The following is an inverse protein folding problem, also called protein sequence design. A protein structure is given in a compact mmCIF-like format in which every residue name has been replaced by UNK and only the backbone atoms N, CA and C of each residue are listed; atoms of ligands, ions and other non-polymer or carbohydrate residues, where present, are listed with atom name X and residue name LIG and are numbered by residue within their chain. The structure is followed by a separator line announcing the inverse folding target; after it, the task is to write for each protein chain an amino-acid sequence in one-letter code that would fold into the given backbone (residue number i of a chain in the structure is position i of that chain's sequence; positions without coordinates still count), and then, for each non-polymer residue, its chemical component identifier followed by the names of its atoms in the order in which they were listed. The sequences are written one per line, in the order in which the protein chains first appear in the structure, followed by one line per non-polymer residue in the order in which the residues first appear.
data_IF_011957947398
#
_entry.id   IF_011957947398
#
_cell.length_a   1.000
_cell.length_b   1.000
_cell.length_c   1.000
_cell.angle_alpha   90.00
_cell.angle_beta   90.00
_cell.angle_gamma   90.00
#
_symmetry.space_group_name_H-M   'P 1'
#
loop_
_entity.id
_entity.type
_entity.pdbx_description
1 polymer ?
#
# COMPACT_ATOMS: atom_id res chain seq x y z
N UNK A 1 -35.75 -20.83 -12.81
CA UNK A 1 -34.81 -20.35 -11.61
C UNK A 1 -34.30 -18.74 -12.72
N UNK A 2 -34.35 -18.23 -12.00
CA UNK A 2 -33.74 -16.45 -12.63
C UNK A 2 -32.23 -16.64 -12.16
N UNK A 3 -31.36 -16.45 -13.37
CA UNK A 3 -29.88 -16.29 -12.92
C UNK A 3 -29.97 -15.03 -12.09
N UNK A 4 -29.60 -14.54 -10.65
CA UNK A 4 -29.21 -13.60 -10.23
C UNK A 4 -27.92 -13.20 -10.79
N UNK A 5 -27.77 -11.91 -11.30
CA UNK A 5 -26.64 -11.51 -11.89
C UNK A 5 -25.46 -11.20 -10.70
N UNK A 6 -23.97 -11.76 -11.06
CA UNK A 6 -22.84 -11.77 -10.19
C UNK A 6 -22.53 -10.00 -9.69
N UNK A 7 -21.92 -9.78 -8.52
CA UNK A 7 -21.44 -8.75 -8.34
C UNK A 7 -20.46 -8.46 -8.81
N UNK A 8 -19.93 -7.40 -9.49
CA UNK A 8 -18.55 -7.19 -10.12
C UNK A 8 -17.10 -6.76 -8.50
N UNK A 9 -16.29 -7.81 -9.21
CA UNK A 9 -15.71 -7.89 -8.22
C UNK A 9 -14.80 -6.39 -7.46
N UNK A 10 -14.99 -5.37 -7.95
CA UNK A 10 -14.51 -4.38 -8.00
C UNK A 10 -15.71 -3.47 -6.25
N UNK A 11 -16.97 -3.66 -6.94
CA UNK A 11 -17.66 -3.21 -6.03
C UNK A 11 -18.04 -4.24 -4.78
N UNK A 12 -17.35 -5.69 -4.82
CA UNK A 12 -16.93 -6.47 -3.39
C UNK A 12 -15.87 -5.66 -2.79
N UNK A 13 -14.57 -5.66 -3.36
CA UNK A 13 -13.88 -4.60 -3.02
C UNK A 13 -13.63 -3.41 -2.33
N UNK A 14 -14.81 -2.80 -2.92
CA UNK A 14 -15.27 -1.61 -2.57
C UNK A 14 -16.40 -1.61 -1.22
N UNK A 15 -16.60 -2.65 -0.75
CA UNK A 15 -17.66 -2.74 0.04
C UNK A 15 -16.27 -3.56 1.24
N UNK A 16 -15.75 -4.45 0.89
CA UNK A 16 -14.77 -4.88 1.91
C UNK A 16 -13.72 -3.67 2.67
N UNK A 17 -13.42 -2.76 1.58
CA UNK A 17 -12.48 -1.90 2.42
C UNK A 17 -13.27 -0.95 2.92
N UNK A 18 -14.21 -0.65 2.98
CA UNK A 18 -15.12 0.13 4.00
C UNK A 18 -15.70 -0.65 4.84
N UNK A 19 -15.87 -1.54 4.89
CA UNK A 19 -15.96 -2.77 5.98
C UNK A 19 -14.77 -3.26 6.75
N UNK A 20 -13.56 -2.96 6.10
CA UNK A 20 -12.17 -2.83 7.04
C UNK A 20 -12.26 -1.51 7.66
N UNK A 21 -12.70 -0.54 7.17
CA UNK A 21 -12.34 1.24 7.60
C UNK A 21 -12.81 0.78 8.81
N UNK A 22 -14.80 0.75 8.60
CA UNK A 22 -15.46 0.58 9.80
C UNK A 22 -15.22 -0.27 11.03
N UNK A 23 -14.45 -1.09 10.82
CA UNK A 23 -13.78 -2.33 11.93
C UNK A 23 -12.53 -1.77 12.41
N UNK A 24 -11.73 -1.07 11.71
CA UNK A 24 -10.59 -0.49 12.17
C UNK A 24 -10.63 0.76 13.16
N UNK A 25 -11.71 1.70 12.41
CA UNK A 25 -11.80 2.85 13.71
C UNK A 25 -12.73 2.27 14.58
N UNK A 26 -13.40 1.14 14.90
CA UNK A 26 -13.77 0.39 16.38
C UNK A 26 -12.57 -0.17 17.06
N UNK A 27 -11.82 -0.25 16.32
CA UNK A 27 -10.84 -1.12 17.15
C UNK A 27 -9.68 0.05 17.05
N UNK A 28 -9.20 1.06 16.81
CA UNK A 28 -8.37 2.36 16.82
C UNK A 28 -8.81 3.37 16.73
N UNK A 29 -9.27 4.11 17.63
CA UNK A 29 -9.75 5.55 18.01
C UNK A 29 -9.36 7.21 17.32
N UNK A 30 -7.71 6.57 17.62
CA UNK A 30 -7.32 7.53 16.84
C UNK A 30 -7.30 7.35 15.15
N UNK A 31 -7.38 6.97 14.54
CA UNK A 31 -7.99 6.41 12.93
C UNK A 31 -8.74 7.12 12.66
N UNK A 32 -10.19 6.89 13.40
CA UNK A 32 -11.28 8.03 13.22
C UNK A 32 -10.90 9.72 13.51
N UNK A 33 -10.28 10.12 14.67
CA UNK A 33 -9.58 11.09 14.57
C UNK A 33 -8.86 11.49 13.28
N UNK A 34 -7.44 10.56 12.66
CA UNK A 34 -6.70 10.74 11.47
C UNK A 34 -7.73 11.34 10.16
N UNK A 35 -8.75 10.30 9.95
CA UNK A 35 -9.54 10.06 9.11
C UNK A 35 -10.37 11.50 8.46
N UNK A 36 -10.56 12.06 9.89
CA UNK A 36 -11.32 13.55 9.91
C UNK A 36 -10.35 14.89 9.18
N UNK A 37 -9.10 14.33 10.03
CA UNK A 37 -7.86 15.45 9.81
C UNK A 37 -8.11 15.33 7.90
N UNK A 38 -7.54 14.33 7.72
CA UNK A 38 -7.21 13.79 6.02
C UNK A 38 -8.14 14.58 5.64
N UNK A 39 -9.93 14.50 5.66
CA UNK A 39 -10.51 14.97 4.99
C UNK A 39 -10.73 16.45 5.04
N UNK A 40 -10.54 17.18 6.05
CA UNK A 40 -10.55 18.25 6.21
C UNK A 40 -9.37 19.19 5.66
N UNK A 41 -8.12 18.22 5.42
CA UNK A 41 -6.80 18.44 5.10
C UNK A 41 -7.53 18.65 2.70
N UNK A 42 -7.74 17.14 2.86
CA UNK A 42 -7.86 17.45 1.08
C UNK A 42 -9.06 18.52 0.96
N UNK A 43 -10.08 18.97 1.83
CA UNK A 43 -10.60 20.12 1.55
C UNK A 43 -10.36 21.16 1.26
N UNK A 44 -9.82 21.75 2.03
CA UNK A 44 -8.94 23.10 1.92
C UNK A 44 -7.77 22.62 1.50
N UNK A 45 -7.26 21.71 0.47
CA UNK A 45 -6.03 21.87 -0.42
C UNK A 45 -6.94 22.23 -1.97
N UNK A 46 -7.80 21.33 -1.72
CA UNK A 46 -8.67 21.46 -3.41
C UNK A 46 -9.96 23.22 -3.07
N UNK A 47 -9.90 23.91 -2.53
CA UNK A 47 -10.55 24.90 -2.37
C UNK A 47 -9.48 25.80 -2.10
N UNK A 48 -7.81 25.74 -1.94
CA UNK A 48 -6.82 26.57 -1.99
C UNK A 48 -5.95 26.30 -3.46
N UNK A 49 -6.27 25.13 -4.22
CA UNK A 49 -5.42 24.88 -5.27
C UNK A 49 -6.36 24.03 -6.18
N UNK A 50 -6.50 24.85 -6.87
CA UNK A 50 -8.01 24.89 -8.30
C UNK A 50 -7.00 23.58 -9.13
N UNK A 51 -5.53 24.02 -9.44
CA UNK A 51 -4.85 23.01 -9.88
C UNK A 51 -4.97 21.61 -10.25
N UNK A 52 -4.99 21.31 -8.96
CA UNK A 52 -5.18 19.70 -8.56
C UNK A 52 -6.23 19.39 -8.13
N UNK A 53 -7.53 20.17 -8.03
CA UNK A 53 -8.58 20.03 -8.11
C UNK A 53 -9.09 19.52 -9.82
N UNK A 54 -8.77 20.38 -10.49
CA UNK A 54 -8.69 20.36 -12.51
C UNK A 54 -8.42 18.87 -12.57
N UNK A 55 -6.47 18.26 -12.33
CA UNK A 55 -6.29 17.07 -12.26
C UNK A 55 -6.53 15.97 -11.69
N UNK A 56 -7.15 16.36 -10.41
CA UNK A 56 -7.79 14.84 -10.45
C UNK A 56 -9.45 14.43 -10.83
N UNK A 57 -9.72 15.24 -11.11
CA UNK A 57 -11.27 15.45 -11.78
C UNK A 57 -11.14 15.11 -13.29
N UNK A 58 -10.02 15.55 -13.58
CA UNK A 58 -9.76 15.12 -15.15
C UNK A 58 -9.22 13.51 -15.57
N UNK A 59 -8.47 13.12 -14.22
CA UNK A 59 -8.07 11.70 -14.15
C UNK A 59 -9.09 10.42 -13.20
N UNK A 60 -10.06 11.18 -12.82
CA UNK A 60 -10.96 10.87 -12.02
C UNK A 60 -11.05 10.30 -10.56
N UNK A 61 -9.73 10.52 -10.41
CA UNK A 61 -9.32 10.44 -8.72
C UNK A 61 -9.97 11.18 -7.83
N UNK A 62 -10.83 12.25 -8.31
CA UNK A 62 -11.54 13.04 -7.26
C UNK A 62 -12.59 12.15 -6.74
N UNK A 63 -13.36 11.04 -7.28
CA UNK A 63 -14.30 10.23 -6.87
C UNK A 63 -13.93 8.93 -6.08
N UNK A 64 -12.43 8.90 -5.70
CA UNK A 64 -12.14 7.83 -4.94
C UNK A 64 -11.24 8.33 -3.69
N UNK A 65 -11.25 9.77 -3.95
CA UNK A 65 -9.84 9.81 -2.65
C UNK A 65 -10.05 9.57 -1.27
N UNK A 66 -11.57 10.08 -0.98
CA UNK A 66 -11.96 10.19 0.11
C UNK A 66 -12.08 8.35 0.67
N UNK A 67 -12.34 7.37 -0.45
CA UNK A 67 -12.18 6.20 -0.42
C UNK A 67 -11.15 5.18 -0.09
N UNK A 68 -9.89 6.26 -0.99
CA UNK A 68 -8.76 5.25 -1.17
C UNK A 68 -7.96 5.55 0.63
N UNK A 69 -7.46 4.26 0.86
CA UNK A 69 -6.90 3.20 1.17
C UNK A 69 -6.08 2.27 1.08
N UNK A 70 -5.24 1.92 2.19
CA UNK A 70 -4.44 0.56 2.11
C UNK A 70 -4.48 0.20 3.24
N UNK A 71 -4.13 -1.12 3.69
CA UNK A 71 -3.80 -1.96 4.92
C UNK A 71 -2.53 -2.78 4.44
N UNK A 72 -2.21 -3.11 5.71
CA UNK A 72 -0.92 -4.09 5.82
C UNK A 72 -1.05 -5.17 6.61
N UNK A 73 -0.89 -6.38 5.95
CA UNK A 73 -1.11 -7.90 7.00
C UNK A 73 0.29 -8.53 6.70
N UNK A 74 0.26 -9.45 7.88
CA UNK A 74 1.49 -10.06 7.93
C UNK A 74 1.02 -12.12 8.50
N UNK A 75 1.46 -13.00 7.22
CA UNK A 75 1.15 -14.36 7.07
C UNK A 75 2.03 -14.95 7.79
N UNK A 76 1.96 -16.30 8.47
CA UNK A 76 3.13 -17.31 8.90
C UNK A 76 3.41 -18.10 7.69
N UNK A 77 2.65 -18.56 7.14
CA UNK A 77 2.59 -19.78 5.89
C UNK A 77 2.35 -19.40 4.70
N UNK A 78 2.77 -20.40 3.79
CA UNK A 78 3.07 -20.45 2.52
C UNK A 78 1.36 -20.74 2.17
N UNK A 79 0.58 -21.57 3.01
CA UNK A 79 -0.93 -21.93 3.00
C UNK A 79 -1.58 -20.56 3.09
N UNK A 80 -1.32 -20.40 4.28
CA UNK A 80 -1.93 -19.07 4.59
C UNK A 80 -1.87 -17.62 3.56
N UNK A 81 -0.58 -17.84 2.78
CA UNK A 81 -0.10 -16.74 1.43
C UNK A 81 -1.48 -16.81 0.58
N UNK A 82 -1.31 -18.39 0.36
CA UNK A 82 -1.63 -18.62 -1.19
C UNK A 82 -3.44 -18.69 -1.09
N UNK A 83 -3.95 -18.76 0.18
CA UNK A 83 -5.60 -18.81 0.18
C UNK A 83 -5.92 -17.15 0.29
N UNK A 84 -4.85 -16.64 1.18
CA UNK A 84 -5.21 -14.91 0.93
C UNK A 84 -5.12 -14.25 -0.55
N UNK A 85 -4.20 -14.68 -1.47
CA UNK A 85 -4.49 -14.71 -2.72
C UNK A 85 -5.41 -14.98 -3.38
N UNK A 86 -6.59 -16.06 -2.90
CA UNK A 86 -7.28 -16.69 -3.12
C UNK A 86 -8.65 -15.81 -3.22
N UNK A 87 -8.66 -15.63 -1.92
CA UNK A 87 -9.38 -14.61 -1.41
C UNK A 87 -9.67 -13.20 -1.76
N UNK A 88 -8.60 -12.76 -2.19
CA UNK A 88 -8.06 -11.35 -2.55
C UNK A 88 -8.07 -11.64 -3.99
N UNK A 89 -8.42 -12.51 -5.29
CA UNK A 89 -8.97 -12.79 -5.96
C UNK A 89 -10.80 -12.40 -6.74
N UNK A 90 -11.05 -13.26 -5.64
CA UNK A 90 -12.42 -12.67 -5.49
C UNK A 90 -12.85 -11.59 -5.63
N UNK A 91 -12.18 -10.45 -5.09
CA UNK A 91 -12.25 -8.87 -5.18
C UNK A 91 -11.32 -8.34 -6.49
N UNK A 92 -10.96 -9.60 -6.79
CA UNK A 92 -10.49 -8.46 -8.29
C UNK A 92 -8.90 -7.78 -7.62
N UNK A 93 -8.22 -8.48 -7.14
CA UNK A 93 -7.30 -8.05 -6.81
C UNK A 93 -5.87 -8.68 -6.86
N UNK A 94 -5.07 -8.99 -7.29
CA UNK A 94 -3.98 -9.85 -7.66
C UNK A 94 -2.43 -9.00 -7.32
N UNK A 95 -2.05 -10.15 -6.92
CA UNK A 95 -0.52 -9.76 -6.42
C UNK A 95 0.46 -9.33 -7.44
N UNK A 96 0.86 -7.52 -7.33
CA UNK A 96 1.78 -6.98 -7.87
C UNK A 96 2.90 -6.63 -7.05
N UNK A 97 4.09 -6.16 -7.93
CA UNK A 97 5.43 -6.27 -7.07
C UNK A 97 5.80 -7.25 -6.29
N UNK A 98 6.95 -7.28 -5.83
CA UNK A 98 8.25 -8.26 -4.68
C UNK A 98 8.84 -7.48 -3.69
N UNK A 99 8.47 -7.15 -2.74
CA UNK A 99 9.15 -6.18 -1.85
C UNK A 99 10.07 -7.68 -0.99
N UNK A 100 11.40 -7.89 -1.15
CA UNK A 100 12.55 -8.26 0.28
C UNK A 100 12.99 -7.35 1.22
N UNK A 101 12.11 -7.50 2.67
CA UNK A 101 12.90 -6.58 3.97
C UNK A 101 13.82 -7.18 4.22
N UNK A 102 14.51 -8.28 4.22
CA UNK A 102 15.51 -8.80 4.93
C UNK A 102 17.00 -7.87 4.70
N UNK A 103 17.12 -6.81 3.74
CA UNK A 103 18.58 -6.06 3.82
C UNK A 103 17.60 -4.96 4.87
N UNK A 104 16.75 -4.58 5.00
CA UNK A 104 16.57 -4.10 6.54
C UNK A 104 16.28 -4.84 7.57
N UNK A 105 16.64 -5.90 7.81
CA UNK A 105 16.52 -6.40 8.92
C UNK A 105 15.13 -7.24 9.24
N UNK A 106 14.47 -7.00 8.50
CA UNK A 106 13.25 -7.46 8.62
C UNK A 106 12.91 -8.76 8.12
N UNK A 107 11.87 -9.87 9.11
CA UNK A 107 12.21 -11.53 8.30
C UNK A 107 11.29 -11.60 7.66
N UNK A 108 10.93 -10.56 6.39
CA UNK A 108 9.72 -11.28 5.51
C UNK A 108 10.15 -10.82 4.31
N UNK A 109 9.30 -11.25 3.66
CA UNK A 109 8.82 -10.52 2.11
C UNK A 109 7.75 -10.61 1.89
N UNK A 110 7.13 -9.86 1.06
CA UNK A 110 5.91 -9.19 0.44
C UNK A 110 5.81 -8.78 -0.66
N UNK A 111 4.23 -8.90 -0.90
CA UNK A 111 3.79 -8.45 -2.63
C UNK A 111 2.49 -7.47 -1.86
N UNK A 112 2.05 -6.94 -3.21
CA UNK A 112 0.95 -6.26 -2.77
C UNK A 112 -0.74 -6.72 -3.67
N UNK A 113 -1.57 -7.00 -2.55
CA UNK A 113 -2.89 -7.38 -3.12
C UNK A 113 -4.01 -5.77 -4.12
N UNK A 114 -3.78 -6.15 -5.58
CA UNK A 114 -4.40 -5.03 -5.71
C UNK A 114 -5.41 -4.77 -6.98
N UNK A 115 -6.02 -4.09 -7.39
CA UNK A 115 -6.43 -3.84 -8.81
C UNK A 115 -5.43 -3.58 -10.03
N UNK A 116 -5.61 -3.74 -10.98
CA UNK A 116 -4.18 -3.69 -12.19
C UNK A 116 -5.09 -3.04 -13.10
N UNK A 117 -6.27 -2.46 -13.50
CA UNK A 117 -6.62 -1.72 -14.44
C UNK A 117 -7.64 -0.51 -13.97
N UNK A 118 -6.82 0.92 -14.92
CA UNK A 118 -7.41 2.10 -14.46
C UNK A 118 -9.05 2.12 -13.66
N UNK A 119 -9.85 1.51 -14.83
CA UNK A 119 -11.64 1.77 -14.53
C UNK A 119 -11.54 0.89 -13.09
N UNK A 120 -10.87 -0.27 -12.83
CA UNK A 120 -11.41 -1.62 -11.31
C UNK A 120 -10.28 -0.09 -10.49
N UNK A 121 -9.70 0.52 -10.42
CA UNK A 121 -9.12 1.49 -9.53
C UNK A 121 -9.46 2.69 -9.78
N UNK A 122 -10.46 3.05 -10.40
CA UNK A 122 -11.10 4.04 -10.32
C UNK A 122 -12.75 4.20 -9.00
N UNK A 123 -13.25 2.56 -9.16
CA UNK A 123 -14.54 2.07 -8.54
C UNK A 123 -13.72 1.94 -7.40
N UNK A 124 -12.76 1.09 -6.82
CA UNK A 124 -11.72 1.22 -5.40
C UNK A 124 -10.48 1.07 -5.92
N UNK A 125 -9.72 1.74 -5.40
CA UNK A 125 -7.79 1.61 -5.23
C UNK A 125 -7.53 1.03 -4.01
N UNK A 126 -8.16 0.01 -3.14
CA UNK A 126 -7.89 -0.46 -2.34
C UNK A 126 -6.89 -1.22 -2.10
N UNK A 127 -6.05 -1.59 -1.69
CA UNK A 127 -4.76 -2.14 -1.66
C UNK A 127 -4.62 -3.06 -0.03
N UNK A 128 -3.45 -3.85 -0.46
CA UNK A 128 -3.46 -4.77 0.88
C UNK A 128 -1.83 -5.14 1.02
N UNK A 129 -0.99 -5.12 1.46
CA UNK A 129 0.69 -4.87 1.49
C UNK A 129 0.48 -6.45 2.69
N UNK A 130 1.02 -7.41 1.94
CA UNK A 130 0.77 -8.66 2.64
C UNK A 130 2.48 -9.07 2.72
N UNK A 131 3.02 -9.50 3.90
CA UNK A 131 4.44 -9.96 4.25
C UNK A 131 4.13 -11.59 4.41
N UNK A 132 4.47 -12.34 4.48
CA UNK A 132 5.12 -13.58 4.75
C UNK A 132 6.31 -13.54 5.62
N UNK A 133 6.15 -14.10 7.07
CA UNK A 133 7.36 -14.33 7.33
C UNK A 133 8.29 -15.82 6.98
N UNK A 134 9.67 -15.31 7.48
CA UNK A 134 10.83 -16.24 6.78
C UNK A 134 10.87 -16.50 8.14
N UNK A 135 10.53 -18.01 8.26
CA UNK A 135 11.01 -18.75 9.43
C UNK A 135 12.55 -19.88 9.41
N UNK A 136 13.24 -19.64 8.53
CA UNK A 136 14.24 -19.87 8.20
C UNK A 136 15.47 -18.50 8.63
N UNK A 137 14.60 -17.89 9.08
CA UNK A 137 15.87 -16.60 9.41
C UNK A 137 15.66 -15.97 10.76
N UNK A 138 15.21 -17.04 11.82
CA UNK A 138 14.96 -17.29 12.83
C UNK A 138 16.17 -17.94 13.38
N UNK A 139 17.37 -17.65 13.84
CA UNK A 139 18.20 -18.45 14.38
C UNK A 139 18.20 -19.43 15.28
N UNK A 140 17.47 -19.15 16.09
CA UNK A 140 17.59 -20.71 17.16
C UNK A 140 16.61 -21.76 16.20
N UNK A 141 17.11 -22.76 16.40
CA UNK A 141 16.42 -23.87 15.50
C UNK A 141 15.05 -24.26 17.05
N UNK A 142 15.21 -24.56 18.53
CA UNK A 142 14.08 -24.60 18.98
C UNK A 142 13.08 -23.73 18.91
N UNK A 143 13.31 -22.44 19.02
CA UNK A 143 12.26 -21.23 18.58
C UNK A 143 11.66 -21.20 16.95
N UNK A 144 12.58 -21.56 16.36
CA UNK A 144 11.76 -21.91 14.89
C UNK A 144 10.83 -22.66 14.71
N UNK A 145 11.49 -24.46 15.59
CA UNK A 145 10.42 -25.37 15.12
C UNK A 145 9.20 -24.85 16.24
N UNK A 146 9.22 -24.13 17.11
CA UNK A 146 7.95 -23.85 18.08
C UNK A 146 7.09 -22.70 16.95
N UNK A 147 7.55 -21.86 16.81
CA UNK A 147 6.89 -20.97 15.41
C UNK A 147 6.21 -21.64 14.74
N UNK A 148 7.12 -22.69 13.84
CA UNK A 148 6.29 -23.80 12.59
C UNK A 148 5.21 -24.69 13.75
N UNK A 149 5.49 -25.19 14.78
CA UNK A 149 4.24 -25.75 15.07
C UNK A 149 3.35 -25.08 15.53
N UNK A 150 2.79 -23.88 16.26
CA UNK A 150 2.37 -23.19 16.56
C UNK A 150 1.34 -22.10 15.49
N UNK A 151 2.39 -21.94 14.38
CA UNK A 151 1.19 -21.39 12.43
C UNK A 151 0.90 -22.71 12.00
N UNK A 152 1.02 -24.24 12.39
CA UNK A 152 0.26 -25.11 12.03
C UNK A 152 -0.18 -25.30 12.25
N UNK A 153 -0.86 -25.05 13.74
CA UNK A 153 -2.19 -25.67 13.90
C UNK A 153 -3.52 -24.33 14.24
N UNK A 154 -2.84 -23.49 13.57
CA UNK A 154 -4.00 -22.34 13.43
C UNK A 154 -4.44 -22.37 12.18
N UNK A 155 -6.05 -21.97 12.17
CA UNK A 155 -6.68 -21.39 11.07
C UNK A 155 -7.23 -20.36 11.08
N UNK A 156 -7.11 -19.57 9.91
CA UNK A 156 -7.08 -17.84 10.05
C UNK A 156 -8.40 -17.56 9.15
N UNK A 157 -8.55 -18.63 8.19
CA UNK A 157 -9.89 -18.40 7.55
C UNK A 157 -11.42 -19.23 7.92
N UNK A 158 -12.15 -19.09 7.78
CA UNK A 158 -13.47 -19.52 8.23
C UNK A 158 -13.74 -19.97 7.31
N UNK A 159 -14.73 -21.53 7.61
CA UNK A 159 -15.04 -22.24 6.66
C UNK A 159 -16.03 -21.97 5.47
N UNK A 160 -16.76 -20.56 6.04
CA UNK A 160 -17.58 -20.00 5.02
C UNK A 160 -16.73 -18.93 4.29
N UNK A 161 -15.97 -18.32 4.56
CA UNK A 161 -14.96 -17.99 3.67
C UNK A 161 -14.64 -18.87 2.71
N UNK A 162 -14.05 -19.77 2.96
CA UNK A 162 -13.14 -20.93 1.95
C UNK A 162 -13.89 -21.41 0.88
N UNK A 163 -15.33 -21.35 1.41
CA UNK A 163 -15.93 -22.19 0.59
C UNK A 163 -17.00 -21.18 -0.36
N UNK A 164 -17.25 -20.01 0.08
CA UNK A 164 -17.16 -18.73 -0.82
C UNK A 164 -16.12 -18.18 -1.85
N UNK A 165 -15.02 -18.88 -1.30
CA UNK A 165 -14.23 -18.84 -2.28
C UNK A 165 -13.51 -19.78 -3.48
N UNK A 166 -14.03 -20.84 -3.41
CA UNK A 166 -14.64 -21.96 -4.05
C UNK A 166 -15.92 -21.96 -5.13
N UNK A 167 -16.74 -21.44 -4.68
CA UNK A 167 -18.22 -20.85 -5.16
C UNK A 167 -17.61 -19.74 -6.37
N UNK A 168 -16.82 -18.55 -6.12
CA UNK A 168 -16.27 -17.54 -6.98
C UNK A 168 -15.21 -18.03 -7.66
N UNK A 169 -14.46 -19.06 -7.82
CA UNK A 169 -13.58 -19.95 -8.47
C UNK A 169 -14.23 -20.78 -9.44
N UNK A 170 -15.22 -21.49 -9.12
CA UNK A 170 -16.52 -22.65 -9.71
C UNK A 170 -17.19 -21.60 -10.56
N UNK A 171 -18.25 -20.88 -9.84
CA UNK A 171 -19.27 -20.76 -10.39
C UNK A 171 -18.51 -18.98 -11.58
N UNK A 172 -17.91 -19.05 -11.39
CA UNK A 172 -16.90 -17.11 -12.07
C UNK A 172 -17.66 -15.82 -11.29
N UNK A 173 -18.44 -16.33 -10.33
CA UNK A 173 -18.68 -15.01 -9.33
C UNK A 173 -19.78 -15.17 -8.05
N UNK A 174 -19.71 -14.55 -7.68
CA UNK A 174 -20.52 -14.29 -6.29
C UNK A 174 -21.70 -13.69 -7.06
N UNK A 175 -23.34 -13.58 -6.66
CA UNK A 175 -24.20 -13.27 -6.61
C UNK A 175 -24.14 -12.10 -4.97
N UNK A 176 -25.80 -11.18 -5.04
CA UNK A 176 -25.23 -10.52 -4.00
C UNK A 176 -25.64 -10.67 -2.58
N UNK A 177 -25.83 -11.52 -2.27
CA UNK A 177 -26.20 -12.17 -1.05
C UNK A 177 -24.80 -13.10 -0.71
N UNK A 178 -23.99 -13.80 -1.53
CA UNK A 178 -22.95 -14.46 -1.19
C UNK A 178 -21.93 -13.43 -0.84
N UNK A 179 -21.78 -12.28 -1.48
CA UNK A 179 -20.89 -11.67 -1.78
C UNK A 179 -20.82 -10.42 -0.62
N UNK A 180 -22.35 -10.28 -0.05
CA UNK A 180 -22.35 -9.92 1.34
C UNK A 180 -21.93 -10.62 2.38
N UNK A 181 -22.06 -11.91 2.57
CA UNK A 181 -21.45 -13.17 3.01
C UNK A 181 -20.09 -12.87 3.36
N UNK A 182 -19.49 -12.76 2.02
CA UNK A 182 -17.60 -13.12 1.34
C UNK A 182 -17.38 -12.10 2.54
N UNK A 183 -18.02 -10.33 2.52
CA UNK A 183 -17.68 -9.53 3.15
C UNK A 183 -17.33 -9.49 4.13
N UNK A 184 -18.36 -10.29 4.73
CA UNK A 184 -18.60 -10.28 6.64
C UNK A 184 -17.27 -11.16 6.98
N UNK A 185 -17.48 -12.78 6.28
CA UNK A 185 -16.81 -13.52 6.47
C UNK A 185 -15.04 -13.94 6.37
N UNK A 186 -15.13 -12.83 5.21
CA UNK A 186 -13.37 -12.41 4.90
C UNK A 186 -12.89 -11.25 6.33
N UNK A 187 -13.47 -10.79 6.72
CA UNK A 187 -12.93 -9.65 7.53
C UNK A 187 -12.53 -10.19 9.06
N UNK A 188 -13.36 -11.27 9.37
CA UNK A 188 -12.58 -12.00 10.43
C UNK A 188 -11.68 -12.69 10.61
N UNK A 189 -11.49 -12.64 9.24
CA UNK A 189 -9.29 -13.24 9.45
C UNK A 189 -8.57 -11.82 9.64
N UNK A 190 -9.01 -10.68 9.61
CA UNK A 190 -8.38 -9.62 10.25
C UNK A 190 -8.70 -8.92 11.37
N UNK A 191 -9.66 -9.45 12.20
CA UNK A 191 -10.15 -9.28 13.29
C UNK A 191 -9.11 -8.95 14.16
N UNK A 192 -9.03 -7.71 15.18
CA UNK A 192 -8.06 -7.89 16.53
C UNK A 192 -8.85 -8.79 17.34
N UNK A 193 -7.82 -9.69 18.05
CA UNK A 193 -7.99 -11.01 19.40
C UNK A 193 -7.03 -10.28 20.37
N UNK A 194 -8.05 -10.25 21.60
CA UNK A 194 -7.17 -9.93 22.71
C UNK A 194 -6.48 -10.72 23.47
N UNK A 195 -6.48 -12.17 22.73
CA UNK A 195 -5.71 -13.51 23.40
C UNK A 195 -4.77 -13.99 22.43
N UNK A 196 -3.53 -13.79 23.03
CA UNK A 196 -2.98 -14.72 22.51
C UNK A 196 -3.01 -16.47 22.78
N UNK A 197 -2.77 -17.13 21.68
CA UNK A 197 -2.37 -18.44 21.76
C UNK A 197 -1.01 -19.22 22.07
N UNK A 198 -0.41 -18.56 22.41
CA UNK A 198 0.45 -19.33 23.56
C UNK A 198 1.17 -18.53 24.86
N UNK A 199 1.87 -19.25 25.62
CA UNK A 199 2.16 -18.70 27.06
C UNK A 199 2.64 -17.26 27.25
N UNK A 200 2.95 -16.30 28.05
CA UNK A 200 3.74 -15.01 28.29
C UNK A 200 4.87 -15.45 28.53
N UNK A 201 5.91 -16.81 28.95
CA UNK A 201 7.12 -16.75 28.30
C UNK A 201 7.30 -17.00 27.44
N UNK A 202 6.72 -17.84 26.32
CA UNK A 202 6.76 -17.86 24.96
C UNK A 202 6.74 -16.86 24.11
N UNK A 203 5.67 -15.79 24.00
CA UNK A 203 5.60 -14.78 23.96
C UNK A 203 6.96 -13.53 23.88
N UNK A 204 7.50 -13.88 25.16
CA UNK A 204 8.52 -13.14 25.20
C UNK A 204 9.70 -13.43 24.71
N UNK A 205 10.45 -15.05 24.10
CA UNK A 205 10.93 -15.75 23.67
C UNK A 205 11.11 -14.95 22.14
N UNK A 206 9.48 -15.06 21.64
CA UNK A 206 9.39 -14.78 20.22
C UNK A 206 9.83 -13.24 20.06
N UNK A 207 9.28 -12.36 21.17
CA UNK A 207 9.73 -10.95 21.32
C UNK A 207 10.92 -10.71 21.03
N UNK A 208 11.27 -11.35 22.10
CA UNK A 208 13.56 -11.18 22.15
C UNK A 208 14.09 -11.63 20.43
N UNK A 209 13.52 -11.91 20.42
CA UNK A 209 13.94 -12.60 18.90
C UNK A 209 13.57 -11.34 18.24
N UNK A 210 12.58 -10.68 17.48
CA UNK A 210 11.95 -10.08 16.77
C UNK A 210 10.66 -9.63 17.05
N UNK A 211 10.22 -8.69 17.21
CA UNK A 211 9.11 -8.24 17.64
C UNK A 211 7.69 -8.52 16.49
N UNK A 212 8.35 -8.74 15.72
CA UNK A 212 7.22 -9.09 14.00
C UNK A 212 7.04 -10.69 14.29
N UNK A 213 7.90 -11.63 14.92
CA UNK A 213 7.82 -12.81 15.14
C UNK A 213 6.87 -13.04 15.91
N UNK A 214 6.85 -12.54 17.27
CA UNK A 214 5.74 -11.98 18.40
C UNK A 214 4.22 -12.09 17.72
N UNK A 215 4.19 -11.01 16.82
CA UNK A 215 3.17 -9.95 16.21
C UNK A 215 2.33 -11.61 15.39
N UNK A 216 3.51 -12.34 14.82
CA UNK A 216 2.66 -12.70 13.80
C UNK A 216 2.49 -14.13 14.43
N UNK A 217 3.06 -14.71 15.13
CA UNK A 217 3.38 -16.27 15.33
C UNK A 217 2.19 -15.97 16.60
N UNK A 218 1.84 -15.12 17.54
CA UNK A 218 1.32 -15.59 19.41
C UNK A 218 0.29 -15.21 18.87
N UNK A 219 -0.72 -14.83 17.70
CA UNK A 219 -2.35 -14.55 17.67
C UNK A 219 -2.75 -15.48 16.82
N UNK A 220 -4.06 -15.13 16.69
CA UNK A 220 -4.92 -16.22 16.20
C UNK A 220 -5.24 -16.41 14.22
N UNK A 221 -4.67 -14.86 13.99
CA UNK A 221 -4.71 -14.52 12.89
C UNK A 221 -4.10 -13.04 11.89
N UNK A 222 -3.98 -12.79 10.90
CA UNK A 222 -3.19 -11.64 10.76
C UNK A 222 -3.96 -10.04 10.58
N UNK A 223 -4.17 -9.90 11.88
CA UNK A 223 -4.66 -9.00 12.52
C UNK A 223 -3.96 -7.39 11.71
N UNK A 224 -4.96 -6.63 11.12
CA UNK A 224 -4.53 -5.43 10.36
C UNK A 224 -3.53 -4.93 11.36
N UNK A 225 -2.45 -4.31 10.70
CA UNK A 225 -0.95 -4.11 11.32
C UNK A 225 -1.55 -2.24 11.18
N UNK A 226 -1.76 -1.77 10.24
CA UNK A 226 -2.19 -0.67 10.26
C UNK A 226 -3.33 -0.20 8.64
N UNK A 227 -4.08 1.04 8.96
CA UNK A 227 -4.84 1.12 7.64
C UNK A 227 -4.89 2.64 7.29
N UNK A 228 -3.80 3.09 5.85
CA UNK A 228 -3.33 4.22 5.46
C UNK A 228 -4.55 4.74 4.67
N UNK A 229 -4.90 6.35 4.95
CA UNK A 229 -5.61 6.67 4.13
C UNK A 229 -4.94 7.86 3.30
N UNK A 230 -5.33 8.31 2.41
CA UNK A 230 -4.65 9.36 1.43
C UNK A 230 -4.89 10.60 1.90
N UNK A 231 -3.72 11.25 1.72
CA UNK A 231 -4.03 13.07 1.65
C UNK A 231 -3.51 13.74 0.80
N UNK A 232 -3.56 14.95 -0.05
CA UNK A 232 -3.23 15.41 -0.56
C UNK A 232 -1.77 16.27 -0.54
N UNK A 233 -1.75 16.68 0.97
CA UNK A 233 -1.00 17.08 1.42
C UNK A 233 -0.60 16.97 2.86
N UNK A 234 0.50 15.48 2.78
CA UNK A 234 1.30 15.35 4.06
C UNK A 234 1.76 16.42 5.00
N UNK A 235 2.54 17.17 4.64
CA UNK A 235 3.31 18.45 5.93
C UNK A 235 2.06 19.22 6.53
N UNK A 236 0.97 19.22 6.00
CA UNK A 236 -0.37 19.57 6.66
C UNK A 236 -0.98 18.85 7.39
N UNK A 237 -0.73 17.63 7.26
CA UNK A 237 -1.82 16.76 8.14
C UNK A 237 -0.88 16.12 9.34
N UNK A 238 0.70 15.96 9.13
CA UNK A 238 1.83 15.89 10.51
C UNK A 238 1.74 17.27 11.29
N UNK A 239 1.69 18.31 10.48
CA UNK A 239 1.77 19.45 11.32
C UNK A 239 0.22 19.70 12.10
N UNK A 240 -0.60 19.45 12.39
CA UNK A 240 -1.79 18.92 12.45
C UNK A 240 -1.94 17.92 13.58
N UNK A 241 -1.72 16.73 13.08
CA UNK A 241 -1.71 15.56 14.20
C UNK A 241 -1.65 16.05 15.30
N UNK A 242 -0.64 16.35 16.19
CA UNK A 242 -0.61 16.50 18.04
C UNK A 242 -1.73 17.60 18.52
N UNK A 243 -2.23 18.41 17.24
CA UNK A 243 -3.82 18.65 17.93
C UNK A 243 -5.15 18.08 17.91
N UNK A 244 -4.86 16.87 17.40
CA UNK A 244 -5.89 15.43 17.31
C UNK A 244 -5.10 14.83 18.08
N UNK A 245 -4.28 14.62 19.31
CA UNK A 245 -3.73 13.97 19.98
C UNK A 245 -2.86 13.07 19.40
N UNK A 246 -2.55 12.83 18.17
CA UNK A 246 -1.63 12.01 17.46
C UNK A 246 -0.13 12.65 17.43
N UNK A 247 0.76 11.85 17.97
CA UNK A 247 1.90 12.06 18.05
C UNK A 247 2.96 11.41 16.59
N UNK A 248 2.89 12.44 15.53
CA UNK A 248 3.49 11.60 14.28
C UNK A 248 5.09 11.16 14.86
N UNK A 249 5.69 11.03 13.63
CA UNK A 249 7.49 10.93 13.86
C UNK A 249 7.85 11.97 12.88
N UNK A 250 8.97 12.62 12.89
CA UNK A 250 9.40 13.84 12.77
C UNK A 250 10.00 13.27 11.07
N UNK A 251 10.28 12.44 10.93
CA UNK A 251 10.49 11.47 9.59
C UNK A 251 9.16 11.40 8.42
N UNK A 252 9.41 11.94 7.63
CA UNK A 252 8.25 11.57 6.10
C UNK A 252 9.46 10.71 5.29
N UNK A 253 8.81 9.91 5.17
CA UNK A 253 9.63 8.61 4.15
C UNK A 253 8.89 8.96 2.30
N UNK A 254 9.40 8.67 1.63
CA UNK A 254 10.01 8.81 0.14
C UNK A 254 10.79 10.23 0.06
N UNK A 255 10.50 10.89 -1.08
CA UNK A 255 10.78 12.01 -1.65
C UNK A 255 10.51 13.15 -0.93
N UNK A 256 11.03 14.50 -0.70
CA UNK A 256 10.58 15.76 -0.13
C UNK A 256 9.64 16.16 -0.63
N UNK A 257 9.11 17.32 0.13
CA UNK A 257 7.81 18.28 -0.76
C UNK A 257 8.53 18.68 -2.36
N UNK A 258 7.24 18.64 -3.15
CA UNK A 258 8.05 18.73 -4.66
C UNK A 258 6.41 19.23 -4.81
N UNK A 259 6.36 20.04 -6.07
CA UNK A 259 4.90 20.73 -6.84
C UNK A 259 4.12 19.60 -7.56
N UNK A 260 5.61 18.67 -8.40
CA UNK A 260 4.90 17.39 -9.05
C UNK A 260 5.45 16.03 -7.73
N UNK A 261 4.87 15.55 -7.15
CA UNK A 261 5.01 14.37 -6.26
C UNK A 261 5.00 13.33 -7.19
N UNK A 262 6.18 12.37 -6.58
CA UNK A 262 6.69 11.29 -7.11
C UNK A 262 6.77 10.13 -6.33
N UNK A 263 6.03 8.69 -6.81
CA UNK A 263 5.61 7.75 -5.78
C UNK A 263 4.92 7.76 -4.77
N UNK A 264 5.57 8.08 -3.45
CA UNK A 264 4.52 8.27 -2.47
C UNK A 264 5.30 8.90 -1.73
N UNK A 265 4.62 9.62 -0.38
CA UNK A 265 5.25 10.20 0.79
C UNK A 265 4.55 9.56 1.98
N UNK A 266 4.99 9.23 3.10
CA UNK A 266 4.29 8.46 4.31
C UNK A 266 5.06 8.34 5.49
N UNK A 267 4.18 9.31 6.49
CA UNK A 267 4.53 8.98 7.86
C UNK A 267 4.24 8.54 9.42
N UNK A 268 3.86 7.73 9.90
CA UNK A 268 3.37 6.83 11.07
C UNK A 268 3.72 7.75 12.30
N UNK A 269 2.87 7.14 13.15
CA UNK A 269 2.43 7.17 14.35
C UNK A 269 2.00 5.72 15.33
N UNK A 270 2.51 5.80 16.36
CA UNK A 270 2.04 5.35 17.76
C UNK A 270 0.47 5.24 18.26
N UNK A 271 -0.19 4.39 17.62
CA UNK A 271 -1.95 4.32 17.73
C UNK A 271 -2.69 3.66 18.52
N UNK A 272 -1.70 2.78 19.29
CA UNK A 272 -2.73 2.40 20.44
C UNK A 272 -1.96 0.90 21.11
N UNK A 273 -1.40 0.61 22.48
CA UNK A 273 -0.68 0.04 23.28
C UNK A 273 -1.94 -1.25 23.49
N UNK A 274 -1.81 -2.29 23.29
CA UNK A 274 -2.86 -2.92 23.23
C UNK A 274 -2.47 -4.34 24.64
N UNK A 275 -3.58 -4.30 25.88
CA UNK A 275 -3.56 -5.47 26.44
C UNK A 275 -4.01 -6.95 26.12
N UNK A 276 -2.67 -7.52 26.56
CA UNK A 276 -2.67 -8.82 25.87
C UNK A 276 -3.30 -9.79 26.99
N UNK A 277 -4.11 -11.29 26.76
CA UNK A 277 -4.26 -12.49 27.83
C UNK A 277 -3.72 -13.60 27.05
N UNK A 278 -2.89 -13.84 27.74
CA UNK A 278 -1.79 -15.20 27.49
C UNK A 278 -2.94 -16.61 28.03
N UNK A 279 -2.34 -17.53 27.36
CA UNK A 279 -3.08 -18.94 27.85
C UNK A 279 -2.86 -19.39 29.34
N UNK A 280 -1.38 -18.94 29.70
CA UNK A 280 -1.54 -19.08 31.08
C UNK A 280 -1.92 -18.49 32.32
N UNK A 281 -2.33 -17.38 31.57
CA UNK A 281 -2.51 -16.24 32.77
C UNK A 281 -4.12 -15.56 32.55
N UNK A 282 -5.04 -15.77 33.96
CA UNK A 282 -6.37 -15.13 33.35
C UNK A 282 -6.66 -14.12 33.25
N UNK A 283 -5.67 -12.92 33.70
CA UNK A 283 -6.04 -11.63 33.77
C UNK A 283 -4.76 -10.82 32.64
N UNK A 284 -5.01 -10.02 31.96
CA UNK A 284 -4.56 -8.99 31.05
C UNK A 284 -3.21 -8.53 31.80
N UNK A 285 -1.81 -9.04 31.76
CA UNK A 285 -0.75 -8.51 32.35
C UNK A 285 0.51 -8.07 30.99
N UNK A 286 -0.24 -8.58 29.88
CA UNK A 286 0.63 -8.07 28.94
C UNK A 286 0.38 -6.69 27.94
N UNK A 287 1.93 -6.16 27.45
CA UNK A 287 1.49 -5.35 26.40
C UNK A 287 2.16 -5.34 25.37
N UNK A 288 1.07 -5.07 24.27
CA UNK A 288 1.89 -5.47 22.81
C UNK A 288 1.36 -4.20 22.06
N UNK A 289 2.29 -3.56 21.64
CA UNK A 289 2.66 -2.12 20.29
C UNK A 289 2.78 -3.08 18.81
N UNK A 290 1.28 -3.00 18.63
CA UNK A 290 1.24 -3.79 16.77
C UNK A 290 0.81 -2.93 15.90
N UNK A 291 -0.26 -2.22 16.73
CA UNK A 291 -1.05 -1.01 16.41
C UNK A 291 -0.63 0.24 15.85
N UNK A 292 -0.20 0.62 14.60
CA UNK A 292 0.60 1.89 14.21
C UNK A 292 -0.79 2.12 13.43
N UNK A 293 -0.60 4.38 13.27
CA UNK A 293 -1.80 4.64 12.44
C UNK A 293 -0.28 4.92 11.41
N UNK A 294 -0.79 5.20 9.80
CA UNK A 294 -0.25 5.91 8.69
C UNK A 294 -0.48 6.74 8.16
N UNK A 295 -0.05 7.57 7.39
CA UNK A 295 -0.36 8.15 6.49
C UNK A 295 0.29 8.62 5.33
N UNK A 296 -0.29 8.38 4.12
CA UNK A 296 0.34 9.04 3.08
C UNK A 296 -0.19 9.75 1.88
N UNK A 297 0.93 10.03 0.97
CA UNK A 297 0.09 11.14 -0.10
C UNK A 297 1.03 10.54 -1.55
N UNK A 298 0.36 10.43 -2.15
CA UNK A 298 0.53 9.16 -3.48
C UNK A 298 0.56 10.84 -4.92
N UNK A 299 1.98 10.32 -5.20
CA UNK A 299 2.32 11.12 -6.70
C UNK A 299 2.61 10.23 -7.61
N UNK A 300 3.02 10.62 -8.65
CA UNK A 300 3.31 10.25 -9.67
C UNK A 300 4.17 8.87 -9.90
N UNK A 301 3.67 7.82 -10.55
CA UNK A 301 3.91 6.54 -11.24
C UNK A 301 5.76 6.73 -11.77
N UNK A 302 6.65 5.81 -11.66
CA UNK A 302 7.98 6.49 -12.03
C UNK A 302 8.37 5.18 -12.59
N UNK A 303 8.83 5.63 -13.89
CA UNK A 303 9.51 4.14 -14.86
C UNK A 303 10.81 3.83 -14.41
N UNK A 304 11.32 2.96 -15.04
CA UNK A 304 12.81 2.68 -14.91
C UNK A 304 13.76 3.31 -14.46
N UNK A 305 14.23 4.50 -15.54
CA UNK A 305 14.73 5.80 -15.61
C UNK A 305 14.70 6.57 -14.05
N UNK A 306 13.04 7.42 -13.94
CA UNK A 306 12.69 7.88 -13.01
C UNK A 306 13.14 7.14 -11.72
N UNK A 307 12.79 6.02 -11.36
CA UNK A 307 13.16 5.21 -10.02
C UNK A 307 15.02 5.26 -10.03
N UNK A 308 15.61 4.90 -10.65
CA UNK A 308 17.23 4.81 -11.06
C UNK A 308 17.55 6.31 -10.41
N UNK A 309 17.02 7.27 -11.10
CA UNK A 309 17.46 8.76 -10.79
C UNK A 309 16.71 8.78 -9.02
N UNK A 310 15.56 8.22 -8.90
CA UNK A 310 15.28 8.71 -7.17
C UNK A 310 15.84 8.08 -6.26
N UNK A 311 16.37 6.43 -6.87
CA UNK A 311 16.92 5.92 -5.61
C UNK A 311 18.62 6.40 -5.32
N UNK A 312 19.30 7.06 -7.01
CA UNK A 312 20.62 7.37 -6.86
C UNK A 312 20.35 8.76 -6.04
N UNK A 313 19.61 9.73 -6.03
CA UNK A 313 19.18 10.53 -4.96
C UNK A 313 19.11 10.47 -3.54
N UNK A 314 18.19 9.69 -3.14
CA UNK A 314 18.17 8.92 -2.33
C UNK A 314 19.33 8.15 -1.26
N UNK A 315 20.10 7.90 -1.73
CA UNK A 315 21.10 7.17 -1.73
C UNK A 315 22.01 8.46 -0.90
N UNK A 316 22.17 8.98 -2.27
CA UNK A 316 23.35 10.22 -1.98
C UNK A 316 22.98 11.43 0.00
N UNK A 317 21.90 11.06 -0.75
CA UNK A 317 21.44 12.10 0.54
C UNK A 317 21.63 11.12 1.90
N UNK A 318 21.34 9.93 2.21
CA UNK A 318 21.86 9.37 3.17
C UNK A 318 23.24 8.66 3.26
N UNK A 319 24.14 9.05 2.28
CA UNK A 319 25.55 8.65 1.82
C UNK A 319 25.91 9.81 2.52
N UNK A 320 25.35 11.16 2.92
CA UNK A 320 25.76 12.06 3.25
C UNK A 320 25.05 12.49 4.64
N UNK A 321 24.14 12.11 5.03
CA UNK A 321 23.82 12.13 6.39
C UNK A 321 24.72 11.45 7.19
N UNK A 322 24.83 10.36 6.68
CA UNK A 322 25.96 9.02 7.62
C UNK A 322 25.66 8.63 8.54
N UNK A 323 23.93 8.43 8.68
CA UNK A 323 23.43 7.98 10.05
C UNK A 323 22.08 7.43 9.69
N UNK A 324 21.52 6.97 10.25
CA UNK A 324 20.06 6.26 9.83
C UNK A 324 18.95 7.27 10.15
N UNK A 325 18.09 8.10 8.85
CA UNK A 325 17.25 8.91 9.49
C UNK A 325 15.88 8.81 11.05
N UNK A 326 16.04 9.65 11.59
CA UNK A 326 15.68 9.19 13.50
C UNK A 326 15.41 11.12 13.97
N UNK A 327 14.28 10.81 14.84
CA UNK A 327 13.77 11.74 15.68
C UNK A 327 14.69 13.28 15.59
N UNK A 328 15.98 12.89 16.40
CA UNK A 328 17.31 13.62 16.24
C UNK A 328 18.08 14.33 15.30
N UNK A 329 17.84 13.67 14.15
CA UNK A 329 18.66 13.85 12.87
C UNK A 329 17.69 14.46 11.77
N UNK A 330 16.46 14.56 12.00
CA UNK A 330 15.16 14.28 11.00
C UNK A 330 15.45 16.10 9.79
N UNK A 331 15.52 16.91 11.41
CA UNK A 331 15.74 18.30 10.03
C UNK A 331 16.54 18.57 9.09
N UNK A 332 18.55 17.71 9.29
CA UNK A 332 19.19 17.70 8.63
C UNK A 332 19.39 16.24 7.44
N UNK A 333 18.04 15.60 7.95
CA UNK A 333 17.66 14.73 7.26
C UNK A 333 16.62 15.51 5.49
N UNK A 334 15.91 15.96 6.38
CA UNK A 334 14.86 16.75 5.46
C UNK A 334 15.38 18.09 4.31
N UNK A 335 16.64 18.59 4.57
CA UNK A 335 17.61 19.63 4.16
C UNK A 335 18.25 18.77 3.05
N UNK A 336 19.41 17.60 3.44
CA UNK A 336 19.92 16.75 2.34
C UNK A 336 19.04 16.04 1.45
N UNK A 337 17.68 15.57 2.01
CA UNK A 337 16.62 15.60 0.84
C UNK A 337 16.31 16.03 -0.41
N UNK A 338 16.16 17.80 0.47
CA UNK A 338 15.77 18.83 -0.59
C UNK A 338 16.96 19.57 -1.38
N UNK A 339 18.44 19.01 -1.03
CA UNK A 339 19.61 19.20 -1.63
C UNK A 339 19.71 18.57 -3.16
N UNK A 340 19.60 16.93 -2.64
CA UNK A 340 19.99 16.26 -3.21
C UNK A 340 18.14 15.84 -4.87
N UNK A 341 17.62 16.22 -4.25
CA UNK A 341 16.10 15.79 -4.97
C UNK A 341 16.04 17.43 -6.01
N UNK A 342 16.76 18.28 -5.72
CA UNK A 342 16.76 19.36 -6.96
C UNK A 342 17.49 19.12 -8.25
N UNK A 343 18.30 17.95 -7.82
CA UNK A 343 17.99 17.62 -9.52
C UNK A 343 17.09 16.59 -10.41
N UNK A 344 16.17 16.27 -9.58
CA UNK A 344 14.86 15.58 -9.86
C UNK A 344 14.11 16.69 -10.61
N UNK A 345 13.34 16.90 -12.14
CA UNK A 345 12.83 18.23 -12.63
C UNK A 345 11.36 17.95 -11.64
N UNK A 346 11.22 19.32 -11.26
CA UNK A 346 9.66 19.22 -10.41
C UNK A 346 8.51 20.00 -10.76
N UNK A 347 8.34 19.76 -12.71
CA UNK A 347 6.87 19.85 -13.63
C UNK A 347 6.99 19.14 -14.31
N UNK A 348 5.79 19.08 -14.46
CA UNK A 348 5.10 17.67 -15.48
C UNK A 348 5.75 17.42 -16.64
N UNK A 349 6.16 18.82 -17.19
CA UNK A 349 6.40 19.01 -18.96
C UNK A 349 7.97 18.54 -18.55
N UNK A 350 9.00 18.74 -17.61
CA UNK A 350 10.10 18.23 -17.25
C UNK A 350 10.36 16.92 -16.93
N UNK A 351 9.36 16.12 -15.86
CA UNK A 351 9.40 15.10 -15.74
C UNK A 351 9.06 14.05 -17.22
N UNK A 352 8.06 14.62 -17.86
CA UNK A 352 7.42 13.71 -19.46
C UNK A 352 8.33 13.88 -20.35
N UNK A 353 8.93 14.86 -20.63
CA UNK A 353 9.94 15.10 -21.54
C UNK A 353 11.42 14.02 -21.55
N UNK A 354 11.86 14.01 -20.08
CA UNK A 354 12.76 13.12 -19.92
C UNK A 354 12.30 12.08 -19.55
N UNK A 355 10.84 11.45 -19.62
CA UNK A 355 10.14 9.95 -19.69
C UNK A 355 10.94 8.96 -18.07
N UNK A 356 10.74 10.46 -17.29
CA UNK A 356 11.04 9.87 -15.80
C UNK A 356 9.75 9.35 -15.11
N UNK A 357 8.34 9.70 -15.44
CA UNK A 357 7.07 9.11 -15.11
C UNK A 357 6.25 8.78 -16.16
N UNK A 358 5.23 8.07 -15.46
CA UNK A 358 4.27 7.69 -16.63
C UNK A 358 3.23 8.68 -16.59
N UNK A 359 1.88 8.34 -17.87
CA UNK A 359 1.13 9.39 -17.69
C UNK A 359 -0.03 9.28 -18.30
N UNK A 360 -1.06 9.91 -17.93
CA UNK A 360 -2.18 9.31 -18.53
C UNK A 360 -2.55 10.80 -20.11
N UNK A 361 -2.83 10.31 -21.23
CA UNK A 361 -3.26 11.09 -21.92
C UNK A 361 -4.95 11.38 -22.11
N UNK A 362 -4.95 12.91 -21.97
CA UNK A 362 -6.12 12.74 -22.04
C UNK A 362 -7.31 13.51 -23.15
N UNK A 363 -7.81 13.73 -24.31
CA UNK A 363 -8.46 14.90 -25.26
C UNK A 363 -8.85 16.01 -24.59
N UNK A 364 -8.14 17.15 -24.67
CA UNK A 364 -8.81 18.39 -24.48
C UNK A 364 -10.23 18.87 -25.31
N UNK A 365 -10.91 19.93 -24.62
CA UNK A 365 -12.21 20.37 -25.35
C UNK A 365 -11.35 20.63 -26.51
N UNK A 366 -9.89 21.47 -26.88
CA UNK A 366 -9.95 21.89 -27.88
C UNK A 366 -9.55 20.79 -28.89
N UNK A 367 -9.22 19.58 -28.63
CA UNK A 367 -8.84 18.96 -29.54
C UNK A 367 -10.08 18.27 -29.87
N UNK A 368 -11.04 18.19 -28.81
CA UNK A 368 -12.84 17.58 -29.42
C UNK A 368 -13.62 18.43 -30.69
N UNK A 369 -12.91 19.72 -30.18
CA UNK A 369 -13.34 20.69 -31.28
C UNK A 369 -12.63 20.81 -32.47
N UNK A 370 -11.29 20.40 -32.43
CA UNK A 370 -10.81 20.47 -33.52
C UNK A 370 -11.45 19.24 -34.54
N UNK A 371 -11.49 19.27 -35.78
CA UNK A 371 -12.27 18.22 -36.86
C UNK A 371 -11.20 17.52 -37.37
N UNK A 372 -11.00 16.87 -38.50
CA UNK A 372 -10.21 15.65 -38.51
C UNK A 372 -8.97 16.04 -38.73
N UNK A 373 -8.75 15.91 -37.77
CA UNK A 373 -6.80 15.55 -37.38
C UNK A 373 -6.22 14.54 -38.05
N UNK A 374 -6.13 14.52 -39.21
CA UNK A 374 -5.80 13.04 -39.98
C UNK A 374 -4.55 12.62 -39.64
N UNK A 375 -3.31 13.08 -39.44
CA UNK A 375 -2.62 12.19 -39.04
C UNK A 375 -1.60 13.39 -38.19
N UNK A 376 -1.07 13.32 -36.93
CA UNK A 376 0.10 14.16 -36.04
C UNK A 376 1.06 13.08 -35.04
N UNK A 377 2.03 13.58 -34.70
CA UNK A 377 2.55 13.15 -33.74
C UNK A 377 1.78 13.27 -32.49
N UNK A 378 2.20 12.58 -31.00
CA UNK A 378 1.80 13.15 -29.72
C UNK A 378 2.29 14.41 -29.34
N UNK A 379 3.20 14.42 -29.83
CA UNK A 379 4.55 15.89 -29.12
C UNK A 379 3.33 17.24 -29.98
N UNK A 380 3.52 16.86 -31.24
CA UNK A 380 2.28 18.02 -31.79
C UNK A 380 0.78 18.14 -31.34
N UNK A 381 0.44 17.17 -31.05
CA UNK A 381 -1.07 17.28 -30.71
C UNK A 381 -0.96 17.91 -28.80
N UNK A 382 0.22 17.68 -28.35
CA UNK A 382 0.51 18.15 -26.93
C UNK A 382 0.99 19.72 -26.72
N UNK A 383 1.88 20.22 -28.31
CA UNK A 383 2.00 21.71 -28.19
C UNK A 383 1.03 22.41 -28.68
N UNK A 384 0.19 22.00 -29.43
CA UNK A 384 -1.04 22.51 -29.88
C UNK A 384 -2.26 22.55 -28.97
N UNK A 385 -1.84 21.79 -27.72
CA UNK A 385 -3.32 21.67 -26.79
C UNK A 385 -4.14 20.95 -26.82
N UNK A 386 -4.32 19.91 -27.97
CA UNK A 386 -5.13 18.93 -28.42
C UNK A 386 -5.51 17.88 -27.54
N UNK A 387 -4.24 17.70 -26.81
CA UNK A 387 -3.98 16.74 -26.44
C UNK A 387 -3.23 17.05 -24.59
N UNK A 388 -3.79 16.78 -23.46
CA UNK A 388 -2.76 17.21 -22.04
C UNK A 388 -2.06 15.67 -21.71
N UNK A 389 -1.10 16.12 -20.90
CA UNK A 389 -1.03 14.76 -20.17
C UNK A 389 -0.77 15.41 -18.62
N UNK A 390 -1.58 14.01 -17.91
CA UNK A 390 -1.38 13.92 -16.58
C UNK A 390 -0.71 13.08 -15.95
N UNK A 391 -0.17 12.88 -14.69
CA UNK A 391 1.06 12.11 -14.35
C UNK A 391 0.04 11.32 -13.80
N UNK A 392 0.04 9.79 -14.21
CA UNK A 392 -0.23 8.57 -13.57
C UNK A 392 0.20 8.03 -12.00
N UNK A 393 -1.09 7.96 -11.54
CA UNK A 393 -0.51 8.25 -10.23
C UNK A 393 -0.27 6.52 -9.67
N UNK A 394 0.72 6.58 -8.14
CA UNK A 394 1.45 5.42 -8.04
C UNK A 394 0.63 4.85 -6.72
N UNK A 395 0.22 3.69 -7.79
CA UNK A 395 -0.47 2.86 -6.50
C UNK A 395 0.00 1.62 -5.92
N UNK A 396 1.56 1.35 -5.86
CA UNK A 396 2.52 0.55 -5.21
C UNK A 396 3.04 1.14 -3.86
N UNK A 397 4.43 0.51 -3.51
CA UNK A 397 4.53 0.77 -1.95
C UNK A 397 5.95 1.76 -2.76
N UNK A 398 6.62 2.32 -1.66
CA UNK A 398 7.83 2.67 -1.50
C UNK A 398 8.57 1.30 -1.26
N UNK A 399 10.27 1.01 -2.02
CA UNK A 399 11.10 0.11 -1.70
C UNK A 399 11.69 -0.66 -0.45
N UNK A 400 12.42 -1.20 -0.66
CA UNK A 400 13.27 -1.44 0.79
C UNK A 400 13.68 -0.16 1.66
N UNK A 401 14.60 0.86 0.67
CA UNK A 401 14.62 1.86 1.16
C UNK A 401 13.88 2.46 2.32
N UNK A 402 12.53 2.64 2.26
CA UNK A 402 11.10 2.90 3.05
C UNK A 402 11.18 1.73 3.95
N UNK A 403 12.36 1.03 4.50
CA UNK A 403 11.34 0.23 5.53
C UNK A 403 12.24 1.03 6.82
N UNK A 404 12.59 2.27 7.20
CA UNK A 404 12.59 3.31 8.37
C UNK A 404 11.12 2.51 9.51
N UNK A 405 10.07 2.57 8.50
CA UNK A 405 8.66 2.92 9.10
C UNK A 405 8.88 1.12 9.55
N UNK A 406 9.01 0.39 8.69
CA UNK A 406 9.42 -1.16 9.53
C UNK A 406 9.91 -0.96 10.19
N UNK A 407 10.73 -1.04 10.56
CA UNK A 407 12.64 -0.65 11.51
C UNK A 407 11.64 0.08 12.81
N UNK A 408 11.65 1.38 12.62
CA UNK A 408 11.11 2.09 13.76
C UNK A 408 9.53 1.69 14.17
N UNK A 409 8.05 1.11 13.62
CA UNK A 409 7.30 0.63 14.16
C UNK A 409 7.87 -0.70 15.14
N UNK A 410 9.00 -1.30 15.09
CA UNK A 410 9.68 -2.17 15.76
C UNK A 410 10.63 -2.42 16.21
N UNK A 411 10.92 -1.21 17.08
CA UNK A 411 11.62 -0.43 17.46
C UNK A 411 13.11 -0.68 17.64
N UNK A 412 13.98 0.36 18.38
CA UNK A 412 15.45 0.31 17.58
C UNK A 412 16.47 -1.49 18.26
N UNK A 413 16.09 -2.47 18.81
CA UNK A 413 16.66 -3.21 19.64
C UNK A 413 16.66 -4.72 18.71
N UNK A 414 16.68 -4.84 17.70
CA UNK A 414 17.12 -5.95 16.56
C UNK A 414 18.11 -5.54 15.55
N UNK A 415 18.82 -5.41 15.29
CA UNK A 415 20.06 -5.60 14.09
C UNK A 415 20.69 -6.40 13.81
N UNK A 416 19.71 -7.63 13.00
CA UNK A 416 19.72 -8.95 12.42
C UNK A 416 20.08 -8.64 11.02
N UNK A 417 21.41 -8.40 10.67
CA UNK A 417 21.85 -8.71 9.33
C UNK A 417 21.66 -9.96 8.56
N UNK A 418 20.41 -10.01 7.52
CA UNK A 418 20.18 -11.36 6.91
C UNK A 418 21.53 -11.41 5.56
N UNK A 419 21.04 -11.83 5.17
CA UNK A 419 21.99 -11.96 3.92
C UNK A 419 21.83 -12.14 2.77
N UNK A 420 22.08 -11.12 1.48
CA UNK A 420 21.24 -11.00 0.38
C UNK A 420 21.58 -12.01 -0.58
N UNK A 421 20.50 -13.23 -0.59
CA UNK A 421 19.51 -14.17 -0.95
C UNK A 421 18.28 -13.22 -2.02
N UNK A 422 18.33 -13.21 -3.11
CA UNK A 422 16.86 -13.23 -3.56
C UNK A 422 16.04 -13.85 -3.70
N UNK A 423 15.14 -13.75 -3.20
CA UNK A 423 14.02 -15.13 -2.72
C UNK A 423 12.89 -14.89 -3.64
N UNK A 424 12.98 -14.31 -4.30
CA UNK A 424 11.56 -14.31 -5.53
C UNK A 424 10.67 -15.31 -5.64
N UNK A 425 11.24 -16.13 -6.25
CA UNK A 425 11.09 -17.57 -6.42
C UNK A 425 10.54 -18.29 -5.43
N UNK A 426 11.10 -18.24 -4.40
CA UNK A 426 10.28 -18.92 -2.97
C UNK A 426 9.18 -18.20 -2.89
N UNK A 427 9.37 -17.13 -2.57
CA UNK A 427 7.84 -16.25 -2.55
C UNK A 427 7.05 -16.85 -3.37
N UNK A 428 6.98 -17.02 -4.61
CA UNK A 428 5.86 -17.40 -5.68
C UNK A 428 5.42 -18.56 -5.72
N UNK A 429 6.43 -19.44 -5.12
CA UNK A 429 5.66 -20.42 -5.11
C UNK A 429 4.65 -21.11 -3.64
N UNK A 430 5.55 -20.04 -2.44
CA UNK A 430 4.76 -19.95 -1.53
C UNK A 430 3.26 -19.57 -1.96
N UNK A 431 3.35 -18.42 -2.93
CA UNK A 431 1.92 -17.69 -2.93
C UNK A 431 1.46 -18.55 -4.29
N UNK A 432 1.74 -19.58 -4.77
CA UNK A 432 1.29 -20.41 -5.89
C UNK A 432 1.23 -20.02 -7.42
N UNK A 433 1.56 -19.01 -7.55
CA UNK A 433 1.67 -17.80 -8.98
C UNK A 433 3.20 -16.95 -8.71
N UNK A 434 3.26 -16.25 -9.81
CA UNK A 434 4.00 -15.35 -10.22
C UNK A 434 3.68 -14.38 -9.61
N UNK A 435 4.26 -13.12 -9.19
CA UNK A 435 4.01 -11.45 -8.84
C UNK A 435 3.73 -10.92 -10.08
N UNK A 436 3.08 -10.17 -10.31
CA UNK A 436 3.16 -9.00 -11.44
C UNK A 436 3.80 -7.64 -11.16
N UNK A 437 4.32 -7.46 -12.57
CA UNK A 437 5.22 -6.27 -13.06
C UNK A 437 4.19 -5.30 -12.90
N UNK A 438 4.28 -3.97 -11.55
CA UNK A 438 3.78 -3.16 -11.85
C UNK A 438 4.01 -1.62 -12.99
N UNK A 439 5.39 -1.90 -13.38
CA UNK A 439 5.91 -0.84 -13.92
C UNK A 439 5.68 -1.54 -15.22
N UNK A 440 5.20 -2.74 -15.57
CA UNK A 440 4.67 -3.15 -16.90
C UNK A 440 2.95 -3.00 -17.04
N UNK A 441 2.30 -2.61 -15.58
CA UNK A 441 1.13 -2.17 -15.55
C UNK A 441 0.60 -0.28 -15.77
N UNK A 442 1.83 0.08 -15.24
CA UNK A 442 1.82 1.48 -15.47
C UNK A 442 2.13 2.03 -17.12
N UNK A 443 2.98 1.35 -17.25
CA UNK A 443 2.91 1.45 -18.78
C UNK A 443 2.14 1.25 -20.13
N UNK A 444 1.25 0.03 -19.74
CA UNK A 444 -0.03 -0.16 -20.28
C UNK A 444 -1.02 0.50 -20.03
N UNK A 445 -0.99 1.29 -19.39
CA UNK A 445 -2.11 2.53 -18.86
C UNK A 445 -1.85 3.69 -19.66
N UNK A 446 -0.62 3.55 -19.55
CA UNK A 446 -0.33 4.89 -20.42
C UNK A 446 -0.92 4.79 -22.22
N UNK A 447 -0.10 3.67 -22.50
CA UNK A 447 -0.46 3.02 -24.01
C UNK A 447 -1.98 3.49 -24.04
N UNK A 448 -2.84 2.25 -23.09
CA UNK A 448 -4.00 2.27 -23.67
C UNK A 448 -4.65 3.85 -23.49
N UNK A 449 -4.71 4.73 -22.63
CA UNK A 449 -4.66 6.29 -22.84
C UNK A 449 -4.21 7.03 -23.97
N UNK A 450 -3.13 6.80 -24.76
CA UNK A 450 -2.67 7.42 -26.08
C UNK A 450 -3.85 6.96 -27.27
N UNK A 451 -4.17 5.38 -27.24
CA UNK A 451 -4.85 5.00 -28.22
C UNK A 451 -5.78 5.51 -27.98
N UNK A 452 -6.42 5.75 -26.67
CA UNK A 452 -7.79 6.27 -26.81
C UNK A 452 -8.11 7.68 -27.20
N UNK A 453 -7.07 8.57 -26.61
CA UNK A 453 -6.99 9.91 -27.23
C UNK A 453 -6.89 9.39 -28.92
N UNK A 454 -6.03 8.85 -29.58
CA UNK A 454 -5.97 8.44 -31.20
C UNK A 454 -7.53 8.61 -31.56
N UNK A 455 -7.96 7.56 -30.86
CA UNK A 455 -9.55 7.16 -31.13
C UNK A 455 -10.44 8.20 -31.28
N UNK A 456 -10.73 8.78 -30.15
CA UNK A 456 -11.58 10.00 -29.94
C UNK A 456 -11.10 10.96 -30.49
N UNK A 457 -10.02 11.31 -30.97
CA UNK A 457 -9.69 12.23 -31.82
C UNK A 457 -9.27 12.18 -33.46
N UNK A 458 -9.71 10.75 -33.85
CA UNK A 458 -9.83 10.39 -35.27
C UNK A 458 -8.35 10.54 -35.87
N UNK A 459 -7.85 10.61 -34.76
CA UNK A 459 -6.08 10.77 -35.27
C UNK A 459 -5.44 9.70 -35.70
N UNK A 460 -4.53 9.11 -36.61
CA UNK A 460 -3.47 8.66 -36.55
C UNK A 460 -1.90 9.30 -36.33
N UNK A 461 -1.89 8.67 -35.07
CA UNK A 461 -0.30 8.37 -34.47
C UNK A 461 1.14 8.17 -35.33
N UNK A 462 2.02 8.93 -35.42
CA UNK A 462 3.35 8.07 -36.46
C UNK A 462 4.34 8.48 -35.02
#
# INVERSE_FOLDING_TARGET
MTVQPFVSPDLIRQRFSKAMSDMYREEVPLYGALMELVEQTNREVLAAQPDIARQLDSTGEIERLDMERHGAIRVGTATELATLARLFAVMGMQPVGYYDLTPAGVPVHSTAFRAMHEAALQISPFRVFTSLLRLELIEDPELRAFAESVLNQRSIFTPTALRLIEQAESAGGLNEDEAAQFVLQALETFRWHHSATVTAAQYQTLSAQHRLIADVVAFKGPHINHLTPRTLDIDIVQAQMPLHGITPKAVIEGPPRRHCPILLRQTSFKALDEPIAFTDQSDTHGSHSARFGEIEQRGAALTPKGRALYDRLLNAARDELGDFPNEGNAARYNALMTQHFGEFPDSVDGIREQGLAYFRYLPTERGLAAGSLTSASLEDLLREGHVKAEPLVYEDFLPVSAAGIFQSNLGDAAQTHYGEHSNRQAFEQALGRATIDELGLYAETQRRSIEECAQVLGVKLF
#
